data_IF_713127619656
#
_entry.id   IF_713127619656
#
_cell.length_a   1.000
_cell.length_b   1.000
_cell.length_c   1.000
_cell.angle_alpha   90.00
_cell.angle_beta   90.00
_cell.angle_gamma   90.00
#
_symmetry.space_group_name_H-M   'P 1'
#
loop_
_entity.id
_entity.type
_entity.pdbx_description
1 polymer ?
#
# COMPACT_ATOMS: atom_id res chain seq x y z
N UNK A 1 7.47 -7.28 -10.31
CA UNK A 1 7.13 -7.95 -9.23
C UNK A 1 7.93 -7.55 -8.40
N UNK A 2 7.35 -7.31 -7.14
CA UNK A 2 8.14 -6.76 -5.92
C UNK A 2 8.79 -7.93 -5.43
N UNK A 3 9.72 -8.68 -4.91
CA UNK A 3 10.74 -9.50 -4.53
C UNK A 3 10.99 -9.25 -3.17
N UNK A 4 11.29 -7.69 -2.92
CA UNK A 4 11.66 -7.81 -1.70
C UNK A 4 10.91 -7.91 -0.56
N UNK A 5 9.61 -7.72 -1.06
CA UNK A 5 8.77 -7.85 -0.16
C UNK A 5 7.71 -8.25 -0.66
N UNK A 6 7.25 -9.66 -0.80
CA UNK A 6 7.08 -10.94 -1.19
C UNK A 6 5.42 -10.65 -0.86
N UNK A 7 4.18 -10.79 -1.44
CA UNK A 7 2.94 -10.68 -0.70
C UNK A 7 2.75 -11.75 0.65
N UNK A 8 3.49 -12.57 0.40
CA UNK A 8 3.43 -13.38 2.08
C UNK A 8 3.47 -13.15 3.19
N UNK A 9 4.64 -12.18 3.01
CA UNK A 9 5.30 -11.90 4.22
C UNK A 9 4.37 -10.10 4.19
N UNK A 10 4.15 -9.45 3.42
CA UNK A 10 3.37 -8.27 3.98
C UNK A 10 1.67 -8.71 4.69
N UNK A 11 1.16 -9.99 4.10
CA UNK A 11 0.13 -10.90 4.84
C UNK A 11 0.37 -11.20 6.44
N UNK A 12 1.71 -11.37 6.37
CA UNK A 12 2.19 -11.68 8.23
C UNK A 12 1.91 -10.88 9.04
N UNK A 13 2.05 -9.61 8.17
CA UNK A 13 2.38 -7.67 9.03
C UNK A 13 1.19 -7.63 9.30
N UNK A 14 -0.34 -8.08 8.35
CA UNK A 14 -1.41 -7.66 8.43
C UNK A 14 -2.13 -8.34 9.67
N UNK A 15 -2.04 -9.73 10.17
CA UNK A 15 -1.56 -10.80 10.99
C UNK A 15 -1.73 -10.36 12.44
N UNK A 16 -0.39 -9.52 12.08
CA UNK A 16 0.04 -9.43 13.65
C UNK A 16 -0.31 -8.05 13.79
N UNK A 17 -0.59 -6.80 12.75
CA UNK A 17 -1.52 -5.99 13.01
C UNK A 17 -2.86 -5.98 13.57
N UNK A 18 -3.27 -7.12 13.26
CA UNK A 18 -4.72 -7.64 13.60
C UNK A 18 -5.06 -8.05 15.10
N UNK A 19 -3.87 -8.57 15.36
CA UNK A 19 -4.18 -8.87 16.67
C UNK A 19 -4.58 -7.50 17.73
N UNK A 20 -3.49 -6.26 17.37
CA UNK A 20 -4.21 -5.00 18.03
C UNK A 20 -4.99 -4.47 17.19
N UNK A 21 -6.45 -4.31 17.65
CA UNK A 21 -7.73 -3.72 17.10
C UNK A 21 -7.61 -2.33 17.47
N UNK A 22 -6.74 -1.48 18.59
CA UNK A 22 -6.90 -0.41 18.98
C UNK A 22 -6.49 0.92 18.04
N UNK A 23 -5.59 0.46 16.78
CA UNK A 23 -4.99 0.86 15.75
C UNK A 23 -5.80 0.61 14.59
N UNK A 24 -6.36 1.88 14.28
CA UNK A 24 -7.44 1.05 12.00
C UNK A 24 -5.84 0.76 11.88
N UNK A 25 -6.10 0.10 10.79
CA UNK A 25 -5.31 -0.69 9.71
C UNK A 25 -5.56 -1.00 8.63
N UNK A 26 -5.11 -1.56 7.66
CA UNK A 26 -5.51 -2.34 5.83
C UNK A 26 -3.62 -2.53 5.71
N UNK A 27 -4.13 -3.71 4.98
CA UNK A 27 -3.48 -4.19 3.63
C UNK A 27 -3.85 -3.81 2.44
N UNK A 28 -2.98 -3.61 1.30
CA UNK A 28 -3.80 -3.48 -0.21
C UNK A 28 -2.03 -3.78 -0.78
N UNK A 29 -2.25 -4.87 -1.47
CA UNK A 29 -1.17 -5.43 -2.57
C UNK A 29 -1.73 -4.74 -3.67
N UNK A 30 -1.08 -4.11 -4.41
CA UNK A 30 -1.07 -3.75 -5.84
C UNK A 30 -0.57 -4.98 -6.90
N UNK A 31 -1.10 -5.72 -7.76
CA UNK A 31 -0.43 -6.81 -8.53
C UNK A 31 0.46 -6.20 -9.75
N UNK A 32 1.57 -7.00 -9.99
CA UNK A 32 2.54 -6.53 -11.06
C UNK A 32 3.35 -5.57 -11.20
N UNK A 33 3.14 -4.45 -9.82
CA UNK A 33 3.78 -3.24 -9.44
C UNK A 33 5.41 -3.91 -9.28
N UNK A 34 6.58 -2.95 -9.53
CA UNK A 34 7.66 -3.16 -8.77
C UNK A 34 8.30 -2.83 -7.97
N UNK A 35 9.59 -3.33 -6.66
CA UNK A 35 9.58 -2.40 -5.67
C UNK A 35 9.66 -0.86 -5.91
N UNK A 36 9.09 0.13 -4.89
CA UNK A 36 9.25 1.43 -4.97
C UNK A 36 8.52 2.42 -6.05
N UNK A 37 7.23 1.86 -6.45
CA UNK A 37 6.60 1.66 -7.90
C UNK A 37 5.68 2.92 -7.12
N UNK A 38 4.99 3.47 -6.32
CA UNK A 38 4.51 4.59 -5.90
C UNK A 38 5.32 5.61 -6.20
N UNK A 39 6.56 5.91 -5.70
CA UNK A 39 7.48 7.02 -5.97
C UNK A 39 8.45 7.21 -6.82
N UNK A 40 8.30 6.02 -7.78
CA UNK A 40 8.92 6.02 -9.15
C UNK A 40 8.42 5.19 -10.38
N UNK A 41 7.21 5.72 -10.60
CA UNK A 41 6.67 5.49 -11.47
C UNK A 41 7.06 6.53 -12.59
N UNK A 42 6.91 5.76 -14.23
CA UNK A 42 6.74 6.89 -15.13
C UNK A 42 5.32 7.34 -15.00
N UNK A 43 5.02 8.85 -15.29
CA UNK A 43 3.70 9.76 -16.01
C UNK A 43 3.09 9.08 -17.34
N UNK A 44 4.01 8.57 -18.00
CA UNK A 44 3.58 7.72 -19.67
C UNK A 44 3.23 6.81 -19.17
N UNK A 45 3.18 5.56 -18.06
CA UNK A 45 2.39 4.42 -17.98
C UNK A 45 1.38 4.70 -16.80
N UNK A 46 0.51 4.69 -17.28
CA UNK A 46 -0.83 5.02 -17.05
C UNK A 46 -1.95 4.37 -15.94
N UNK A 47 -1.34 2.72 -15.84
CA UNK A 47 -1.54 1.82 -14.75
C UNK A 47 -1.00 2.17 -13.72
N UNK A 48 0.65 2.42 -13.70
CA UNK A 48 1.42 2.72 -12.72
C UNK A 48 0.89 4.44 -12.26
N UNK A 49 0.52 5.23 -13.00
CA UNK A 49 0.48 6.25 -12.58
C UNK A 49 -1.27 5.91 -11.52
N UNK A 50 -2.14 5.77 -12.08
CA UNK A 50 -3.60 5.20 -11.47
C UNK A 50 -3.63 4.25 -10.23
N UNK A 51 -2.39 3.17 -10.37
CA UNK A 51 -1.91 2.56 -8.87
C UNK A 51 -1.42 3.44 -8.23
N UNK A 52 -0.58 4.71 -8.55
CA UNK A 52 0.18 5.91 -7.31
C UNK A 52 -0.83 6.55 -6.80
N UNK A 53 -1.56 7.42 -7.65
CA UNK A 53 -2.65 8.02 -6.85
C UNK A 53 -3.56 7.17 -6.22
N UNK A 54 -4.18 6.14 -6.29
CA UNK A 54 -5.01 5.67 -5.79
C UNK A 54 -4.11 4.81 -3.80
N UNK A 55 -3.35 4.52 -4.17
CA UNK A 55 -2.32 4.48 -2.67
C UNK A 55 -1.89 5.31 -1.88
N UNK A 56 -1.79 6.70 -2.66
CA UNK A 56 -1.38 8.10 -2.41
C UNK A 56 -2.95 8.33 -1.45
N UNK A 57 -3.96 8.43 -2.05
CA UNK A 57 -5.06 8.32 -1.55
C UNK A 57 -6.08 7.96 -0.16
N UNK A 58 -5.98 6.35 -0.42
CA UNK A 58 -5.84 5.59 1.07
C UNK A 58 -4.66 5.25 1.82
N UNK A 59 -3.46 5.99 1.76
CA UNK A 59 -3.09 6.87 2.56
C UNK A 59 -3.41 8.24 3.34
N UNK A 60 -4.09 9.12 2.26
CA UNK A 60 -4.46 10.49 3.27
C UNK A 60 -6.05 10.01 3.83
N UNK A 61 -6.51 9.12 3.30
CA UNK A 61 -7.76 8.70 4.19
C UNK A 61 -7.56 7.77 5.33
N UNK A 62 -5.99 7.00 5.61
CA UNK A 62 -6.25 6.48 7.06
C UNK A 62 -5.65 7.68 7.72
N UNK A 63 -4.95 8.91 7.04
CA UNK A 63 -4.38 9.63 8.27
C UNK A 63 -5.50 10.64 8.78
N UNK A 64 -6.36 11.04 7.57
CA UNK A 64 -7.76 12.08 7.83
C UNK A 64 -8.53 11.33 9.07
N UNK A 65 -8.44 9.90 8.90
CA UNK A 65 -9.64 9.20 9.79
C UNK A 65 -9.17 8.94 11.60
N UNK A 66 -7.76 8.57 11.21
CA UNK A 66 -7.12 8.31 12.46
C UNK A 66 -6.05 9.57 13.07
N UNK A 67 -5.54 9.95 12.56
CA UNK A 67 -5.00 11.40 12.82
C UNK A 67 -5.92 12.88 13.08
N UNK A 68 -6.04 12.93 14.26
CA UNK A 68 -6.56 14.81 14.14
C UNK A 68 -6.05 15.45 15.10
#
# INVERSE_FOLDING_TARGET
>A
MDVRSPPELVKQFEQALSVNSGVGHFVKVFPGVAHGWSVRYSLDDAAAVKSAEEAFADMLDWFNKNLK
#
